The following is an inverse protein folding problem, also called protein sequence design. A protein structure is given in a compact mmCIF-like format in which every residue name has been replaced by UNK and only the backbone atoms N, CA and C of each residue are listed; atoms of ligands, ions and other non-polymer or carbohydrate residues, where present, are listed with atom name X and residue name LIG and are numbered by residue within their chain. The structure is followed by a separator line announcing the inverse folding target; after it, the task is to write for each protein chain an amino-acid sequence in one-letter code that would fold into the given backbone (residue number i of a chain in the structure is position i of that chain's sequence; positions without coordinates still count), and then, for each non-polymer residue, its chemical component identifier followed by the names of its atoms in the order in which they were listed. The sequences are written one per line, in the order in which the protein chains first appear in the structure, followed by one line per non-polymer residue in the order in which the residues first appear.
data_IF_599615200205
#
_entry.id   IF_599615200205
#
_cell.length_a   1.000
_cell.length_b   1.000
_cell.length_c   1.000
_cell.angle_alpha   90.00
_cell.angle_beta   90.00
_cell.angle_gamma   90.00
#
_symmetry.space_group_name_H-M   'P 1'
#
loop_
_entity.id
_entity.type
_entity.pdbx_description
1 polymer ?
#
# COMPACT_ATOMS: atom_id res chain seq x y z
N UNK A 1 25.25 -8.11 19.16
CA UNK A 1 24.97 -7.15 19.16
C UNK A 1 23.93 -7.62 18.63
N UNK A 2 22.46 -8.02 19.17
CA UNK A 2 21.49 -8.50 18.21
C UNK A 2 20.48 -8.59 19.67
N UNK A 3 20.41 -8.01 20.22
CA UNK A 3 19.25 -7.94 21.16
C UNK A 3 18.48 -6.99 22.30
N UNK A 4 17.89 -6.17 21.11
CA UNK A 4 17.49 -5.34 22.22
C UNK A 4 16.06 -5.04 21.14
N UNK A 5 14.80 -4.96 22.25
CA UNK A 5 13.32 -4.70 21.76
C UNK A 5 13.31 -4.31 20.61
N UNK A 6 14.09 -2.43 20.37
CA UNK A 6 13.55 -1.70 19.09
C UNK A 6 14.07 -2.71 17.75
N UNK A 7 14.94 -3.47 17.97
CA UNK A 7 15.76 -4.17 17.35
C UNK A 7 14.39 -4.88 16.42
N UNK A 8 13.30 -5.61 17.33
CA UNK A 8 12.57 -7.18 17.18
C UNK A 8 11.24 -6.15 16.66
N UNK A 9 11.45 -5.08 17.48
CA UNK A 9 10.09 -4.21 16.86
C UNK A 9 10.32 -4.04 15.28
N UNK A 10 11.78 -3.40 14.55
CA UNK A 10 11.49 -2.70 13.87
C UNK A 10 11.80 -4.27 12.41
N UNK A 11 12.02 -5.18 12.98
CA UNK A 11 12.32 -6.43 11.97
C UNK A 11 10.65 -6.87 11.94
N UNK A 12 9.86 -6.40 13.10
CA UNK A 12 8.40 -7.37 12.92
C UNK A 12 7.27 -6.07 12.25
N UNK A 13 7.72 -5.10 12.39
CA UNK A 13 7.10 -3.80 11.61
C UNK A 13 7.20 -3.77 9.88
N UNK A 14 8.53 -3.90 9.96
CA UNK A 14 8.68 -4.70 8.02
C UNK A 14 8.66 -5.21 7.69
N UNK A 15 8.52 -6.78 8.56
CA UNK A 15 7.76 -7.94 8.14
C UNK A 15 6.10 -7.68 7.62
N UNK A 16 5.68 -7.39 8.66
CA UNK A 16 4.07 -6.96 8.51
C UNK A 16 3.76 -6.01 7.45
N UNK A 17 4.27 -4.89 7.07
CA UNK A 17 3.89 -3.69 6.11
C UNK A 17 4.56 -4.42 4.54
N UNK A 18 5.48 -5.06 4.67
CA UNK A 18 6.05 -5.89 3.48
C UNK A 18 5.12 -7.19 3.32
N UNK A 19 4.73 -7.95 4.03
CA UNK A 19 3.72 -8.86 3.75
C UNK A 19 2.34 -8.62 3.46
N UNK A 20 1.53 -7.45 4.30
CA UNK A 20 0.94 -6.98 3.77
C UNK A 20 0.62 -6.52 2.41
N UNK A 21 1.76 -5.58 2.06
CA UNK A 21 1.85 -4.90 0.72
C UNK A 21 1.61 -6.21 -0.22
N UNK A 22 2.34 -6.83 -0.07
CA UNK A 22 2.38 -8.57 -1.16
C UNK A 22 1.06 -8.96 -1.23
N UNK A 23 0.18 -8.89 -0.07
CA UNK A 23 -1.04 -10.02 -0.15
C UNK A 23 -2.28 -8.96 -0.57
N UNK A 24 -1.59 -7.52 -0.90
CA UNK A 24 -2.74 -6.04 -1.39
C UNK A 24 -2.89 -6.77 -3.13
N UNK A 25 -1.29 -7.02 -3.34
CA UNK A 25 -0.99 -6.93 -4.88
C UNK A 25 -2.03 -8.03 -5.30
N UNK A 26 -1.48 -9.29 -4.26
CA UNK A 26 -2.65 -10.43 -5.08
C UNK A 26 -3.94 -9.93 -4.58
N UNK A 27 -4.74 -9.06 -4.45
CA UNK A 27 -5.69 -8.82 -4.23
C UNK A 27 -6.36 -7.94 -5.12
N UNK A 28 -5.43 -7.82 -6.02
CA UNK A 28 -6.10 -6.87 -7.47
C UNK A 28 -6.06 -5.52 -7.58
N UNK A 29 -4.83 -5.33 -6.40
CA UNK A 29 -4.06 -3.87 -6.75
C UNK A 29 -2.39 -3.75 -7.75
N UNK A 30 -2.62 -2.90 -8.33
CA UNK A 30 -1.40 -3.34 -9.40
C UNK A 30 -0.29 -3.39 -8.42
N UNK A 31 0.53 -3.99 -9.19
CA UNK A 31 2.02 -4.71 -8.93
C UNK A 31 2.94 -3.80 -8.53
N UNK A 32 2.92 -2.33 -9.17
CA UNK A 32 3.42 -1.36 -8.66
C UNK A 32 3.06 -0.63 -7.21
N UNK A 33 1.74 -1.14 -6.78
CA UNK A 33 0.99 0.09 -5.62
C UNK A 33 1.26 -0.35 -3.94
N UNK A 34 2.12 0.10 -3.45
CA UNK A 34 2.38 -0.20 -1.82
C UNK A 34 1.28 0.13 -0.79
N UNK A 35 1.81 0.19 0.41
CA UNK A 35 0.64 0.32 1.63
C UNK A 35 0.44 2.10 1.73
N UNK A 36 1.24 2.82 0.89
CA UNK A 36 1.25 4.38 0.83
C UNK A 36 -0.28 4.74 0.59
N UNK A 37 -0.44 5.44 1.80
CA UNK A 37 -1.55 6.33 2.13
C UNK A 37 -1.62 7.36 1.28
N UNK A 38 -0.56 8.12 0.86
CA UNK A 38 -0.86 9.15 -0.29
C UNK A 38 -1.07 9.03 -1.40
N UNK A 39 -0.83 7.49 -2.18
CA UNK A 39 -0.97 6.98 -2.85
C UNK A 39 -2.24 6.69 -3.21
N UNK A 40 -2.88 6.14 -2.13
CA UNK A 40 -4.50 5.89 -1.96
C UNK A 40 -5.05 6.71 -2.43
N UNK A 41 -5.21 7.87 -1.47
CA UNK A 41 -6.18 8.97 -1.77
C UNK A 41 -5.81 9.55 -3.34
N UNK A 42 -4.78 9.55 -3.60
CA UNK A 42 -4.42 9.96 -5.19
C UNK A 42 -5.79 8.74 -6.03
N UNK A 43 -5.32 7.39 -5.92
CA UNK A 43 -5.89 6.78 -6.94
C UNK A 43 -7.02 7.01 -6.52
N UNK A 44 -7.95 6.87 -5.07
CA UNK A 44 -9.25 7.34 -5.33
C UNK A 44 -9.89 8.37 -5.75
N UNK A 45 -9.14 9.97 -5.85
CA UNK A 45 -9.33 11.06 -6.58
C UNK A 45 -9.47 10.66 -7.73
N UNK A 46 -8.25 10.21 -8.43
CA UNK A 46 -8.78 10.01 -10.01
C UNK A 46 -9.92 8.94 -10.56
N UNK A 47 -9.74 7.90 -9.37
CA UNK A 47 -10.94 7.63 -9.97
C UNK A 47 -12.10 7.64 -9.88
N UNK A 48 -12.57 9.09 -9.17
CA UNK A 48 -13.71 10.10 -8.66
C UNK A 48 -13.72 11.10 -9.85
N UNK A 49 -12.95 10.92 -10.61
CA UNK A 49 -12.47 12.14 -11.54
C UNK A 49 -11.91 13.57 -10.83
N UNK A 50 -11.44 13.44 -9.56
CA UNK A 50 -10.86 15.39 -9.45
C UNK A 50 -9.23 15.24 -10.11
N UNK A 51 -8.68 14.03 -10.92
CA UNK A 51 -7.94 14.60 -11.55
C UNK A 51 -7.46 13.39 -13.10
N UNK A 52 -7.00 14.21 -14.17
CA UNK A 52 -6.96 13.19 -15.59
C UNK A 52 -5.57 12.29 -15.27
N UNK A 53 -5.05 11.92 -14.03
CA UNK A 53 -4.11 11.03 -14.68
C UNK A 53 -4.15 9.82 -14.73
N UNK A 54 -4.18 8.98 -15.86
CA UNK A 54 -4.83 7.94 -16.39
C UNK A 54 -4.22 6.36 -15.67
N UNK A 55 -3.34 7.05 -14.87
CA UNK A 55 -2.42 6.00 -14.22
C UNK A 55 -2.74 5.40 -12.92
N UNK A 56 -3.27 6.41 -12.50
CA UNK A 56 -4.11 6.73 -11.05
C UNK A 56 -5.43 7.10 -11.29
N UNK A 57 -6.13 6.03 -12.00
CA UNK A 57 -7.90 6.32 -12.19
C UNK A 57 -8.18 4.47 -12.02
N UNK A 58 -8.01 4.62 -10.83
CA UNK A 58 -8.44 2.87 -10.62
C UNK A 58 -9.26 2.77 -8.65
N UNK A 59 -9.96 2.57 -9.01
CA UNK A 59 -10.87 1.59 -7.49
C UNK A 59 -9.74 1.06 -6.69
N UNK A 60 -9.41 0.82 -5.56
CA UNK A 60 -9.00 -0.41 -5.42
C UNK A 60 -9.82 -1.40 -4.49
N UNK A 61 -9.85 -2.54 -4.76
CA UNK A 61 -10.75 -3.22 -4.01
C UNK A 61 -11.02 -3.29 -2.91
N UNK A 62 -10.19 -3.12 -1.77
CA UNK A 62 -10.03 -2.86 -0.83
C UNK A 62 -11.40 -1.97 0.30
N UNK A 63 -11.33 -0.64 -0.50
CA UNK A 63 -12.52 -0.26 -0.50
C UNK A 63 -13.85 -0.10 -0.79
N UNK A 64 -14.18 -1.13 -1.28
CA UNK A 64 -15.73 -1.62 -1.43
C UNK A 64 -15.92 -2.80 -0.65
#
# INVERSE_FOLDING_TARGET
MLRNREFWMVISAALLLGTLGVMLSVWGNPENSGICVSCFIENSAGALGFHDNRNLQYLRPELI
#
